data_IF_193336834318
#
_entry.id   IF_193336834318
#
_cell.length_a   1.000
_cell.length_b   1.000
_cell.length_c   1.000
_cell.angle_alpha   90.00
_cell.angle_beta   90.00
_cell.angle_gamma   90.00
#
_symmetry.space_group_name_H-M   'P 1'
#
loop_
_entity.id
_entity.type
_entity.pdbx_description
1 polymer ?
#
# COMPACT_ATOMS: atom_id res chain seq x y z
N UNK A 1 19.53 3.76 -6.63
CA UNK A 1 18.39 4.04 -5.52
C UNK A 1 18.04 5.57 -5.78
N UNK A 2 16.90 5.41 -5.66
CA UNK A 2 15.79 6.82 -5.38
C UNK A 2 16.00 7.70 -4.66
N UNK A 3 15.99 8.50 -3.90
CA UNK A 3 15.84 9.15 -2.53
C UNK A 3 14.53 10.11 -2.32
N UNK A 4 14.03 10.14 -3.24
CA UNK A 4 12.59 11.21 -3.56
C UNK A 4 12.03 10.89 -5.24
N UNK A 5 10.46 10.50 -4.99
CA UNK A 5 9.72 10.86 -5.99
C UNK A 5 8.78 11.77 -6.25
N UNK A 6 8.94 12.07 -7.28
CA UNK A 6 7.23 13.12 -8.02
C UNK A 6 6.06 12.01 -7.91
N UNK A 7 6.00 10.65 -8.19
CA UNK A 7 4.87 10.43 -7.83
C UNK A 7 4.53 10.00 -9.72
N UNK A 8 5.40 10.32 -10.61
CA UNK A 8 4.81 9.77 -11.93
C UNK A 8 5.34 8.38 -12.43
N UNK A 9 3.50 7.59 -12.41
CA UNK A 9 3.79 6.44 -12.94
C UNK A 9 3.11 6.41 -14.15
N UNK A 10 3.70 5.65 -15.08
CA UNK A 10 3.49 5.15 -16.63
C UNK A 10 2.86 3.63 -16.98
N UNK A 11 2.44 3.44 -17.18
CA UNK A 11 2.57 2.12 -17.86
C UNK A 11 2.20 1.62 -19.36
N UNK A 12 3.38 1.06 -19.72
CA UNK A 12 3.67 1.13 -21.06
C UNK A 12 3.24 -0.24 -22.03
N UNK A 13 2.12 -0.86 -22.35
CA UNK A 13 1.60 -2.09 -22.90
C UNK A 13 1.97 -2.98 -22.33
N UNK A 14 1.65 -2.96 -20.93
CA UNK A 14 1.48 -4.22 -20.16
C UNK A 14 0.83 -5.19 -20.18
N UNK A 15 1.18 -6.11 -19.89
CA UNK A 15 0.95 -7.83 -20.19
C UNK A 15 1.38 -8.56 -18.64
N UNK A 16 0.48 -9.21 -18.07
CA UNK A 16 0.78 -9.74 -16.89
C UNK A 16 -0.17 -11.03 -16.86
N UNK A 17 0.15 -11.99 -16.07
CA UNK A 17 -0.47 -13.23 -15.26
C UNK A 17 0.25 -13.66 -14.56
N UNK A 18 -1.09 -14.46 -13.48
CA UNK A 18 -0.20 -15.11 -12.12
C UNK A 18 0.48 -16.56 -12.66
N UNK A 19 0.07 -17.00 -13.71
CA UNK A 19 0.81 -18.41 -14.39
C UNK A 19 0.85 -18.23 -16.07
N UNK A 20 1.26 -19.18 -16.38
CA UNK A 20 1.95 -18.94 -17.90
C UNK A 20 0.71 -19.00 -18.43
N UNK A 21 -0.22 -19.98 -18.13
CA UNK A 21 -1.44 -20.07 -19.22
C UNK A 21 -1.88 -18.94 -19.11
N UNK A 22 -2.49 -17.77 -17.90
CA UNK A 22 -3.38 -17.46 -17.09
C UNK A 22 -2.62 -15.63 -17.51
N UNK A 23 -3.43 -14.54 -18.22
CA UNK A 23 -3.36 -13.63 -18.86
C UNK A 23 -4.82 -12.70 -17.95
N UNK A 24 -3.96 -11.72 -17.45
CA UNK A 24 -4.83 -11.22 -16.32
C UNK A 24 -5.44 -9.68 -17.09
N UNK A 25 -3.66 -9.29 -17.37
CA UNK A 25 -3.94 -8.01 -18.25
C UNK A 25 -3.28 -8.43 -19.34
N UNK A 26 -3.70 -7.53 -20.49
CA UNK A 26 -3.37 -7.58 -22.08
C UNK A 26 -3.35 -5.80 -22.75
N UNK A 27 -1.92 -5.58 -22.92
CA UNK A 27 -1.73 -4.06 -23.33
C UNK A 27 -2.20 -2.99 -22.84
N UNK A 28 -2.12 -3.01 -21.18
CA UNK A 28 -2.36 -2.32 -20.66
C UNK A 28 -1.36 -0.74 -20.85
N UNK A 29 -1.95 0.58 -20.95
CA UNK A 29 -1.30 1.62 -21.24
C UNK A 29 -1.76 2.59 -20.93
N UNK A 30 -1.39 3.20 -19.58
CA UNK A 30 -2.05 4.20 -19.09
C UNK A 30 -0.99 5.37 -18.43
N UNK A 31 -1.29 6.79 -17.80
CA UNK A 31 0.21 7.86 -17.14
C UNK A 31 -0.80 7.88 -15.64
N UNK A 32 -0.26 8.44 -14.69
CA UNK A 32 -1.00 8.62 -13.32
C UNK A 32 0.29 9.87 -13.35
N UNK A 33 -0.25 10.93 -13.14
CA UNK A 33 0.55 12.06 -13.29
C UNK A 33 0.65 12.63 -11.57
N UNK A 34 1.57 13.24 -11.14
CA UNK A 34 2.26 13.72 -9.88
C UNK A 34 0.65 14.16 -9.15
N UNK A 35 0.50 14.21 -8.09
CA UNK A 35 -0.81 14.41 -7.01
C UNK A 35 -2.56 14.29 -7.82
N UNK A 36 -2.28 13.25 -9.00
CA UNK A 36 -3.50 13.02 -9.65
C UNK A 36 -3.98 11.42 -8.75
N UNK A 37 -5.51 11.94 -8.45
CA UNK A 37 -6.38 10.77 -7.88
C UNK A 37 -6.90 10.13 -9.25
N UNK A 38 -6.37 9.07 -9.57
CA UNK A 38 -7.16 7.75 -10.36
C UNK A 38 -7.53 6.73 -9.07
N UNK A 39 -9.10 6.55 -9.72
CA UNK A 39 -9.84 5.12 -9.79
C UNK A 39 -9.54 4.41 -10.81
N UNK A 40 -9.68 3.14 -10.49
CA UNK A 40 -9.75 1.65 -11.05
C UNK A 40 -11.14 1.51 -10.59
N UNK A 41 -11.92 1.06 -12.00
CA UNK A 41 -13.19 0.44 -12.07
C UNK A 41 -13.34 -0.34 -12.70
N UNK A 42 -14.47 -1.60 -11.90
CA UNK A 42 -14.49 -2.41 -13.21
C UNK A 42 -15.58 -3.75 -12.11
N UNK A 43 -15.92 -4.74 -13.10
CA UNK A 43 -15.99 -5.87 -12.12
C UNK A 43 -14.85 -6.90 -11.46
N UNK A 44 -14.87 -7.74 -10.51
CA UNK A 44 -14.68 -8.16 -9.65
C UNK A 44 -13.69 -9.43 -10.42
N UNK A 45 -12.45 -9.75 -10.53
CA UNK A 45 -11.49 -10.41 -11.22
C UNK A 45 -10.96 -9.78 -12.47
N UNK A 46 -11.29 -8.37 -12.94
CA UNK A 46 -10.79 -7.76 -14.03
C UNK A 46 -9.39 -6.93 -13.70
N UNK A 47 -8.58 -7.70 -12.80
CA UNK A 47 -7.07 -7.13 -12.79
C UNK A 47 -7.05 -5.93 -11.85
N UNK A 48 -8.37 -5.22 -11.08
CA UNK A 48 -7.77 -3.90 -10.62
C UNK A 48 -6.43 -4.15 -9.26
N UNK A 49 -7.10 -4.80 -8.90
CA UNK A 49 -5.63 -5.66 -7.46
C UNK A 49 -4.35 -6.15 -8.50
N UNK A 50 -4.26 -6.23 -9.68
CA UNK A 50 -2.90 -6.68 -10.23
C UNK A 50 -2.52 -5.34 -10.70
N UNK A 51 -2.95 -4.26 -11.12
CA UNK A 51 -1.90 -3.11 -10.89
C UNK A 51 -1.48 -2.83 -9.90
N UNK A 52 -2.37 -2.77 -9.01
CA UNK A 52 -1.80 -2.21 -7.83
C UNK A 52 -0.27 -3.05 -7.55
N UNK A 53 -0.55 -4.75 -7.26
CA UNK A 53 0.40 -5.77 -6.81
C UNK A 53 1.62 -5.11 -7.94
N UNK A 54 1.56 -4.53 -9.24
CA UNK A 54 2.50 -4.13 -10.09
C UNK A 54 3.31 -3.47 -9.88
N UNK A 55 2.28 -2.25 -9.29
CA UNK A 55 3.22 -0.54 -8.97
C UNK A 55 3.90 -1.50 -7.51
N UNK A 56 3.62 -1.61 -6.55
CA UNK A 56 4.43 -2.36 -5.48
C UNK A 56 5.63 -2.95 -5.49
N UNK A 57 5.20 -3.61 -7.10
CA UNK A 57 6.45 -4.74 -7.59
C UNK A 57 6.56 -5.99 -6.50
N UNK A 58 5.01 -6.42 -6.08
CA UNK A 58 4.70 -7.60 -6.19
C UNK A 58 4.87 -8.56 -7.04
N UNK A 59 4.78 -8.10 -8.22
CA UNK A 59 4.68 -9.12 -9.00
C UNK A 59 5.92 -8.65 -10.55
N UNK A 60 6.54 -8.98 -11.28
CA UNK A 60 6.93 -7.93 -12.28
C UNK A 60 5.95 -7.99 -13.79
N UNK A 61 6.42 -7.49 -14.82
CA UNK A 61 5.02 -7.47 -15.97
C UNK A 61 5.53 -8.67 -16.54
N UNK A 62 5.17 -9.33 -17.40
CA UNK A 62 5.70 -9.61 -18.48
C UNK A 62 5.83 -9.54 -19.61
N UNK A 63 5.21 -8.93 -20.45
CA UNK A 63 5.79 -7.49 -21.43
C UNK A 63 5.17 -6.28 -20.70
N UNK A 64 5.68 -5.37 -21.81
CA UNK A 64 6.01 -4.14 -21.54
C UNK A 64 6.80 -3.54 -20.34
N UNK A 65 6.46 -2.38 -20.04
CA UNK A 65 7.48 -1.86 -18.55
C UNK A 65 6.15 -0.98 -17.87
N UNK A 66 6.93 -0.56 -16.73
CA UNK A 66 6.49 0.33 -16.01
C UNK A 66 7.12 1.15 -15.10
N UNK A 67 6.84 2.86 -15.35
CA UNK A 67 7.66 3.46 -14.61
C UNK A 67 7.48 4.24 -13.46
N UNK A 68 8.55 4.39 -12.81
CA UNK A 68 8.31 5.81 -11.57
C UNK A 68 9.33 6.89 -11.79
N UNK A 69 9.17 7.89 -12.15
CA UNK A 69 9.64 9.15 -12.40
C UNK A 69 10.42 9.15 -14.09
N UNK A 70 10.22 8.12 -14.66
CA UNK A 70 10.70 7.37 -16.34
C UNK A 70 11.92 6.47 -15.75
N UNK A 71 11.99 5.92 -14.85
CA UNK A 71 12.80 5.24 -14.45
C UNK A 71 11.57 3.41 -14.13
N UNK A 72 12.51 2.57 -15.32
CA UNK A 72 12.23 1.38 -14.80
C UNK A 72 11.65 0.82 -13.90
N UNK A 73 10.53 0.53 -13.02
CA UNK A 73 10.57 -0.10 -11.72
C UNK A 73 11.54 -1.21 -11.69
N UNK A 74 11.55 -1.71 -12.66
CA UNK A 74 13.00 -3.15 -12.64
C UNK A 74 14.22 -2.63 -12.56
N UNK A 75 14.63 -1.42 -12.71
CA UNK A 75 15.66 -0.85 -12.39
C UNK A 75 15.90 -0.18 -10.96
N UNK A 76 14.62 -0.37 -10.19
CA UNK A 76 15.12 0.72 -8.93
C UNK A 76 15.13 -0.58 -7.69
N UNK A 77 16.10 -0.62 -7.11
CA UNK A 77 15.63 -1.73 -5.90
C UNK A 77 14.08 -1.91 -4.99
N UNK A 78 13.75 -2.98 -4.46
CA UNK A 78 12.73 -2.92 -3.95
C UNK A 78 12.36 -2.28 -2.62
N UNK A 79 13.46 -1.92 -1.80
CA UNK A 79 13.63 -0.63 -0.71
C UNK A 79 13.58 0.20 -0.91
N UNK A 80 14.33 1.33 -2.05
CA UNK A 80 13.61 2.20 -2.11
C UNK A 80 12.92 2.34 -3.36
N UNK A 81 11.78 1.60 -3.87
CA UNK A 81 10.63 1.59 -4.59
C UNK A 81 9.73 1.63 -2.87
N UNK A 82 9.77 0.57 -2.33
CA UNK A 82 8.57 0.59 -1.27
C UNK A 82 8.54 1.74 -0.02
N UNK A 83 10.07 2.82 -0.23
CA UNK A 83 9.98 3.68 0.47
C UNK A 83 9.02 5.03 0.19
N UNK A 84 8.71 4.61 -1.10
CA UNK A 84 8.01 5.80 -2.34
C UNK A 84 6.52 5.77 -1.86
N UNK A 85 6.10 3.97 -1.58
CA UNK A 85 4.61 3.88 -2.03
C UNK A 85 4.31 3.27 -0.85
N UNK A 86 2.82 3.97 -0.39
CA UNK A 86 1.29 3.36 0.56
C UNK A 86 1.12 2.41 -0.12
N UNK A 87 0.56 1.49 0.51
CA UNK A 87 -0.52 0.61 0.37
C UNK A 87 -1.24 0.05 1.83
N UNK A 88 -2.70 0.54 1.21
CA UNK A 88 -3.68 0.62 1.96
C UNK A 88 -4.64 -1.08 1.43
N UNK A 89 -4.33 -2.12 2.11
CA UNK A 89 -5.00 -3.05 1.70
C UNK A 89 -6.38 -3.63 1.68
N UNK A 90 -7.38 -4.05 1.29
CA UNK A 90 -8.96 -4.54 2.09
C UNK A 90 -8.76 -5.10 2.85
N UNK A 91 -7.98 -5.88 3.20
CA UNK A 91 -8.33 -7.10 4.57
C UNK A 91 -6.88 -6.51 5.32
N UNK A 92 -6.97 -5.97 6.24
CA UNK A 92 -6.08 -5.78 7.20
C UNK A 92 -5.36 -6.33 8.21
N UNK A 93 -3.90 -6.34 7.95
CA UNK A 93 -3.33 -7.26 9.23
C UNK A 93 -3.21 -6.23 10.54
N UNK A 94 -3.33 -7.16 11.48
CA UNK A 94 -2.83 -6.51 12.60
C UNK A 94 -1.89 -7.43 13.15
N UNK A 95 -0.96 -6.90 13.90
CA UNK A 95 0.19 -7.73 14.56
C UNK A 95 -0.06 -7.82 15.84
N UNK A 96 0.77 -9.16 16.52
CA UNK A 96 0.49 -9.22 17.97
C UNK A 96 1.10 -8.14 18.75
N UNK A 97 0.45 -6.80 19.61
CA UNK A 97 1.28 -5.64 20.29
C UNK A 97 -0.08 -4.59 20.22
N UNK A 98 0.36 -3.69 20.96
CA UNK A 98 -0.63 -2.32 21.41
C UNK A 98 -0.88 -1.65 20.01
N UNK A 99 -2.13 -1.19 20.08
CA UNK A 99 -2.71 -0.80 19.05
C UNK A 99 -1.11 0.90 18.82
N UNK A 100 -0.63 1.43 19.76
CA UNK A 100 0.62 1.99 19.23
C UNK A 100 1.76 1.61 18.74
N UNK A 101 2.13 0.20 18.81
CA UNK A 101 2.70 -0.43 18.30
C UNK A 101 2.64 -0.64 16.81
N UNK A 102 1.24 -1.11 16.27
CA UNK A 102 0.47 -1.46 15.53
C UNK A 102 0.90 0.17 14.25
N UNK A 103 0.12 0.88 14.94
CA UNK A 103 0.18 2.34 14.26
C UNK A 103 1.49 3.16 13.84
N UNK A 104 2.69 2.64 15.08
CA UNK A 104 4.42 3.03 14.50
C UNK A 104 4.98 2.23 14.02
N UNK A 105 4.48 0.57 13.02
CA UNK A 105 4.96 -0.59 12.40
C UNK A 105 5.16 0.22 11.17
N UNK A 106 4.40 1.55 10.47
CA UNK A 106 5.25 2.47 9.06
C UNK A 106 6.07 3.11 9.25
N UNK A 107 6.88 3.52 10.56
CA UNK A 107 7.82 4.05 11.03
C UNK A 107 8.24 3.65 12.93
N UNK A 108 8.99 2.58 12.77
CA UNK A 108 9.38 2.38 14.20
C UNK A 108 10.15 3.71 15.31
N UNK A 109 10.35 4.48 14.70
CA UNK A 109 10.85 5.25 15.05
C UNK A 109 9.93 6.86 15.68
N UNK A 110 8.72 7.15 15.17
CA UNK A 110 7.57 7.40 15.41
C UNK A 110 7.62 7.78 16.80
N UNK A 111 7.36 8.99 17.64
CA UNK A 111 7.15 9.36 18.86
C UNK A 111 5.83 9.07 19.64
N UNK A 112 5.60 9.26 20.24
CA UNK A 112 4.23 8.97 20.67
C UNK A 112 2.73 9.97 20.37
N UNK A 113 3.72 11.22 20.55
CA UNK A 113 3.12 12.30 19.80
C UNK A 113 2.41 12.41 18.46
N UNK A 114 3.42 11.66 17.17
CA UNK A 114 3.39 11.34 15.95
C UNK A 114 1.94 10.46 15.89
N UNK A 115 2.58 9.24 16.61
CA UNK A 115 1.43 8.57 16.62
C UNK A 115 0.17 8.71 17.03
N UNK A 116 -0.49 9.34 17.89
CA UNK A 116 -1.61 9.93 18.63
C UNK A 116 -2.01 11.33 17.36
N UNK A 117 -1.08 11.95 16.70
CA UNK A 117 -1.56 12.82 15.65
C UNK A 117 -1.91 11.76 14.29
N UNK A 118 -1.36 11.27 14.13
CA UNK A 118 -1.71 9.99 13.00
C UNK A 118 -3.13 9.17 13.20
N UNK A 119 -2.88 8.64 14.27
CA UNK A 119 -4.45 8.14 14.87
C UNK A 119 -5.19 9.43 14.47
N UNK A 120 -5.41 10.56 15.03
CA UNK A 120 -6.50 11.62 15.39
C UNK A 120 -6.81 11.87 13.85
N UNK A 121 -5.96 11.95 12.64
CA UNK A 121 -6.28 12.13 11.27
C UNK A 121 -6.64 11.73 10.63
N UNK A 122 -6.63 9.89 11.09
CA UNK A 122 -7.35 8.60 10.71
C UNK A 122 -8.70 8.30 11.69
N UNK A 123 -9.63 9.94 12.21
CA UNK A 123 -9.76 9.42 13.45
C UNK A 123 -10.29 8.32 14.08
N UNK A 124 -9.02 7.72 14.55
CA UNK A 124 -9.20 6.37 15.81
C UNK A 124 -8.89 7.14 16.77
N UNK A 125 -8.38 8.26 17.51
CA UNK A 125 -7.84 8.33 18.41
C UNK A 125 -9.23 8.22 18.86
N UNK A 126 -10.12 8.53 18.94
CA UNK A 126 -11.46 8.42 20.06
C UNK A 126 -11.57 6.81 20.56
N UNK A 127 -12.15 6.10 19.33
CA UNK A 127 -12.08 4.66 19.60
C UNK A 127 -11.01 4.05 20.33
N UNK A 128 -9.70 4.23 20.41
CA UNK A 128 -8.55 4.24 20.81
C UNK A 128 -8.67 4.22 22.53
N UNK A 129 -9.00 5.68 22.84
CA UNK A 129 -9.07 6.01 23.95
C UNK A 129 -10.10 5.62 24.65
N UNK A 130 -11.39 5.09 24.27
CA UNK A 130 -12.53 4.06 24.56
C UNK A 130 -12.18 2.90 24.74
N UNK A 131 -11.04 1.95 24.77
CA UNK A 131 -10.63 0.98 25.68
C UNK A 131 -9.95 1.15 27.21
N UNK A 132 -9.94 0.20 27.56
CA UNK A 132 -9.43 0.31 29.01
C UNK A 132 -8.19 1.06 29.36
N UNK A 133 -7.46 0.86 28.35
CA UNK A 133 -5.76 1.06 28.40
C UNK A 133 -5.31 2.15 27.46
N UNK A 134 -6.10 2.34 26.94
CA UNK A 134 -6.23 3.00 25.34
C UNK A 134 -5.04 3.11 24.18
N UNK A 135 -4.07 3.87 24.07
CA UNK A 135 -2.90 3.62 23.24
C UNK A 135 -1.97 1.93 23.50
N UNK A 136 -1.93 1.99 24.86
CA UNK A 136 -1.47 0.35 24.91
C UNK A 136 -2.22 -0.88 24.88
N UNK A 137 -3.09 -0.85 25.09
CA UNK A 137 -4.57 -1.54 24.71
C UNK A 137 -3.19 -2.82 23.63
N UNK A 138 -3.52 -3.98 24.05
CA UNK A 138 -3.13 -5.29 23.23
C UNK A 138 -3.98 -5.72 22.43
N UNK A 139 -3.54 -5.70 21.17
CA UNK A 139 -4.09 -6.38 20.03
C UNK A 139 -3.43 -7.96 19.81
N UNK A 140 -4.61 -9.18 20.06
CA UNK A 140 -3.65 -10.51 19.81
C UNK A 140 -4.03 -10.66 18.23
N UNK A 141 -3.85 -12.21 17.99
CA UNK A 141 -4.07 -12.27 16.45
C UNK A 141 -5.62 -12.39 15.93
N UNK A 142 -5.43 -11.39 14.92
CA UNK A 142 -6.88 -11.06 14.43
C UNK A 142 -7.46 -10.09 14.42
N UNK A 143 -7.14 -9.23 15.33
CA UNK A 143 -7.76 -8.23 15.83
C UNK A 143 -8.81 -8.31 16.66
N UNK A 144 -9.15 -9.64 17.23
CA UNK A 144 -10.74 -9.95 17.83
C UNK A 144 -11.13 -9.49 19.08
N UNK A 145 -10.45 -7.79 19.63
CA UNK A 145 -11.17 -7.13 19.94
C UNK A 145 -11.72 -5.86 19.72
N UNK A 146 -11.06 -5.62 18.51
CA UNK A 146 -11.34 -4.08 17.47
C UNK A 146 -12.16 -4.68 16.88
N UNK A 147 -13.87 -4.18 16.88
CA UNK A 147 -15.21 -4.25 15.43
C UNK A 147 -14.55 -3.18 14.57
N UNK A 148 -14.02 -3.41 13.56
CA UNK A 148 -13.92 -3.08 12.12
C UNK A 148 -15.11 -2.50 11.59
N UNK A 149 -15.00 -0.83 12.66
CA UNK A 149 -15.92 0.33 11.64
C UNK A 149 -15.46 1.35 11.60
#
# INVERSE_FOLDING_TARGET
DIAHSEGHIVFEDVSFGYTDEQKVLEGISFEAKPGQMIALVGPTGVGKTSIISLIARFYDPRQGRITLDGLDLRDITLHSLREQISVVLQDVFLFNGSIAENIAYGNERATRAEIVAAATIARAHDFIMETEVGYDTAIGERGVRLSGV
#
